data_IF_338652566395
#
_entry.id   IF_338652566395
#
_cell.length_a   1.000
_cell.length_b   1.000
_cell.length_c   1.000
_cell.angle_alpha   90.00
_cell.angle_beta   90.00
_cell.angle_gamma   90.00
#
_symmetry.space_group_name_H-M   'P 1'
#
loop_
_entity.id
_entity.type
_entity.pdbx_description
1 polymer ?
#
# COMPACT_ATOMS: atom_id res chain seq x y z
N UNK A 1 9.57 12.04 6.30
CA UNK A 1 9.60 12.37 5.41
C UNK A 1 7.43 12.37 5.08
N UNK A 2 7.50 11.31 4.77
CA UNK A 2 6.01 11.12 4.99
C UNK A 2 5.06 11.20 6.18
N UNK A 3 5.66 10.81 7.39
CA UNK A 3 4.83 11.15 8.49
C UNK A 3 4.37 12.57 8.74
N UNK A 4 5.55 13.50 8.31
CA UNK A 4 4.62 14.82 9.03
C UNK A 4 3.79 15.19 7.38
N UNK A 5 3.84 14.87 6.39
CA UNK A 5 2.79 15.14 5.44
C UNK A 5 1.38 14.45 6.33
N UNK A 6 1.25 12.98 6.50
CA UNK A 6 0.06 13.02 7.48
C UNK A 6 -0.79 13.68 8.69
N UNK A 7 0.88 13.94 9.21
CA UNK A 7 0.30 14.72 10.39
C UNK A 7 -0.71 16.08 10.23
N UNK A 8 -0.34 16.92 8.93
CA UNK A 8 -0.63 17.79 8.35
C UNK A 8 -1.91 17.42 7.97
N UNK A 9 -2.41 16.83 7.98
CA UNK A 9 -4.03 16.28 7.61
C UNK A 9 -3.66 16.16 5.73
N UNK A 10 -2.56 15.68 5.04
CA UNK A 10 -2.66 14.99 3.57
C UNK A 10 -2.98 13.98 3.44
N UNK A 11 -3.15 13.24 3.02
CA UNK A 11 -3.95 11.71 1.88
C UNK A 11 -2.08 11.81 1.25
N UNK A 12 -1.78 10.73 1.51
CA UNK A 12 -0.47 10.14 0.68
C UNK A 12 -0.59 9.09 0.28
N UNK A 13 -0.31 8.96 -0.63
CA UNK A 13 -0.02 7.61 -1.73
C UNK A 13 1.20 7.19 -2.13
N UNK A 14 2.09 6.04 -1.83
CA UNK A 14 2.94 5.45 -2.24
C UNK A 14 2.88 4.34 -2.98
N UNK A 15 3.59 3.84 -4.17
CA UNK A 15 3.92 2.63 -4.73
C UNK A 15 5.38 2.61 -4.21
N UNK A 16 5.21 1.16 -3.68
CA UNK A 16 6.24 0.64 -3.28
C UNK A 16 6.34 -0.88 -2.95
N UNK A 17 7.56 -1.36 -2.86
CA UNK A 17 7.54 -2.94 -3.34
C UNK A 17 8.95 -3.28 -1.61
N UNK A 18 9.58 -2.24 -1.03
CA UNK A 18 10.16 -2.83 0.49
C UNK A 18 9.10 -2.79 1.62
N UNK A 19 8.70 -3.91 2.06
CA UNK A 19 7.98 -4.45 3.06
C UNK A 19 8.27 -3.53 4.50
N UNK A 20 9.24 -3.32 4.82
CA UNK A 20 10.04 -2.69 5.93
C UNK A 20 8.76 -1.02 5.91
N UNK A 21 8.49 -0.24 4.43
CA UNK A 21 7.90 0.76 4.53
C UNK A 21 6.42 0.63 4.41
N UNK A 22 6.44 -0.23 3.71
CA UNK A 22 5.00 -1.10 3.89
C UNK A 22 3.88 -1.62 4.91
N UNK A 23 4.52 -1.95 5.92
CA UNK A 23 4.63 -2.24 7.08
C UNK A 23 4.07 -0.72 8.14
N UNK A 24 4.54 0.39 7.49
CA UNK A 24 4.53 1.63 8.58
C UNK A 24 3.19 2.15 8.24
N UNK A 25 2.29 1.84 6.37
CA UNK A 25 1.04 2.22 6.41
C UNK A 25 0.31 1.92 7.07
N UNK A 26 -0.98 2.23 7.02
CA UNK A 26 -2.33 2.06 7.86
C UNK A 26 -3.34 1.67 6.88
N UNK A 27 -3.01 1.67 5.41
CA UNK A 27 -3.94 1.03 4.40
C UNK A 27 -2.85 0.46 3.35
N UNK A 28 -3.52 -0.74 3.02
CA UNK A 28 -2.46 -1.33 2.06
C UNK A 28 -3.52 -1.29 0.55
N UNK A 29 -3.10 -1.55 -0.55
CA UNK A 29 -3.72 -1.93 -2.04
C UNK A 29 -2.57 -3.08 -3.11
N UNK A 30 -2.79 -4.16 -2.49
CA UNK A 30 -2.30 -4.94 -3.00
C UNK A 30 -2.37 -5.23 -4.43
N UNK A 31 -1.25 -5.03 -5.66
CA UNK A 31 -1.88 -5.30 -6.84
C UNK A 31 -1.32 -6.74 -7.66
N UNK A 32 -1.99 -7.05 -8.48
CA UNK A 32 -1.20 -8.31 -9.24
C UNK A 32 0.28 -8.16 -9.42
N UNK A 33 0.91 -9.67 -9.03
CA UNK A 33 1.99 -9.87 -9.12
C UNK A 33 2.88 -10.03 -10.85
N UNK A 34 1.16 -10.15 -11.63
CA UNK A 34 1.65 -10.18 -12.74
C UNK A 34 1.98 -8.58 -13.23
N UNK A 35 2.70 -8.19 -14.06
CA UNK A 35 3.12 -6.95 -15.04
C UNK A 35 2.82 -6.86 -16.01
N UNK A 36 1.85 -5.69 -16.66
CA UNK A 36 1.63 -5.81 -17.94
C UNK A 36 0.20 -6.38 -18.61
N UNK A 37 0.14 -6.78 -19.47
CA UNK A 37 -1.40 -7.46 -19.96
C UNK A 37 -1.74 -8.18 -19.35
N UNK A 38 -1.22 -9.55 -17.86
CA UNK A 38 -1.95 -9.84 -16.91
C UNK A 38 -2.06 -9.72 -15.98
N UNK A 39 -1.65 -8.46 -15.36
CA UNK A 39 -1.81 -7.73 -14.21
C UNK A 39 -2.66 -6.35 -14.41
N UNK A 40 -3.05 -6.07 -13.12
CA UNK A 40 -3.85 -4.81 -13.16
C UNK A 40 -5.29 -5.21 -12.16
N UNK A 41 -5.27 -6.14 -11.83
CA UNK A 41 -6.26 -6.57 -10.27
C UNK A 41 -5.55 -6.17 -9.41
N UNK A 42 -6.81 -5.62 -8.16
CA UNK A 42 -6.73 -5.24 -6.92
C UNK A 42 -6.78 -6.89 -6.21
N UNK A 43 -5.69 -7.52 -5.83
CA UNK A 43 -5.52 -8.68 -4.89
C UNK A 43 -6.12 -8.57 -3.83
N UNK A 44 -5.66 -7.48 -2.93
CA UNK A 44 -5.89 -7.29 -1.59
C UNK A 44 -6.21 -5.52 -1.64
N UNK A 45 -7.16 -5.50 -0.57
CA UNK A 45 -7.33 -3.59 0.08
C UNK A 45 -7.42 -4.37 0.90
N UNK A 46 -6.81 -2.99 1.94
CA UNK A 46 -7.34 -2.96 3.56
C UNK A 46 -6.03 -2.67 4.78
N UNK A 47 -6.60 -2.63 5.72
CA UNK A 47 -5.76 -2.46 6.57
C UNK A 47 -4.71 -3.52 7.20
N UNK A 48 -3.55 -3.63 7.70
CA UNK A 48 -2.33 -4.42 7.67
C UNK A 48 -3.32 -5.90 8.24
N UNK A 49 -3.97 -5.76 9.26
CA UNK A 49 -4.85 -7.05 10.26
C UNK A 49 -5.81 -7.45 9.22
N UNK A 50 -6.01 -6.56 8.25
CA UNK A 50 -7.36 -7.24 7.02
C UNK A 50 -6.44 -7.88 6.04
N UNK A 51 -5.52 -7.94 5.49
CA UNK A 51 -4.71 -8.33 4.55
C UNK A 51 -3.39 -9.55 5.33
N UNK A 52 -2.77 -9.68 6.46
CA UNK A 52 -1.96 -10.47 7.03
C UNK A 52 -2.47 -11.86 7.47
N UNK A 53 -3.76 -11.87 7.15
CA UNK A 53 -4.40 -13.41 7.56
C UNK A 53 -4.30 -14.14 7.08
#
# INVERSE_FOLDING_TARGET
MGHFLVEQGNSLVVIEHNLDVIKTTQWIIDMDPEGGMHGGEVIAAGTLEDIAR
#
